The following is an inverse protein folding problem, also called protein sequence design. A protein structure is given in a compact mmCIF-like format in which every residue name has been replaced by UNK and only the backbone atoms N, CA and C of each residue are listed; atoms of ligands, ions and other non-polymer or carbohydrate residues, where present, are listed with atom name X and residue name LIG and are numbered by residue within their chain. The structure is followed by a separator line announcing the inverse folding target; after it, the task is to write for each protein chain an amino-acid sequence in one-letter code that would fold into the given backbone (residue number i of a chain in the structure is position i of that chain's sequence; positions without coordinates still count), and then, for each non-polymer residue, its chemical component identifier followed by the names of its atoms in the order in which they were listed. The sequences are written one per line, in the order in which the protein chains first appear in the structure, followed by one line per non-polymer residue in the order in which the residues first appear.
data_IF_363788396498
#
_entry.id   IF_363788396498
#
_cell.length_a   1.000
_cell.length_b   1.000
_cell.length_c   1.000
_cell.angle_alpha   90.00
_cell.angle_beta   90.00
_cell.angle_gamma   90.00
#
_symmetry.space_group_name_H-M   'P 1'
#
loop_
_entity.id
_entity.type
_entity.pdbx_description
1 polymer ?
#
# COMPACT_ATOMS: atom_id res chain seq x y z
N UNK A 1 3.60 -3.80 13.14
CA UNK A 1 2.58 -2.59 13.19
C UNK A 1 2.38 -2.16 12.00
N UNK A 2 2.49 -2.06 11.01
CA UNK A 2 2.06 -1.17 9.80
C UNK A 2 0.41 -1.09 9.56
N UNK A 3 0.01 -2.08 9.87
CA UNK A 3 -1.58 -2.64 9.32
C UNK A 3 -2.17 -2.55 10.53
N UNK A 4 -2.83 -3.62 11.43
CA UNK A 4 -3.20 -3.51 12.78
C UNK A 4 -3.27 -2.14 13.24
N UNK A 5 -1.82 -1.37 13.41
CA UNK A 5 -2.59 0.10 14.52
C UNK A 5 -3.27 0.82 13.79
N UNK A 6 -3.35 0.63 12.29
CA UNK A 6 -3.83 1.88 11.50
C UNK A 6 -4.95 1.89 11.01
N UNK A 7 -5.39 0.05 10.69
CA UNK A 7 -7.23 0.20 10.81
C UNK A 7 -7.80 -0.05 12.29
N UNK A 8 -7.12 -0.04 13.80
CA UNK A 8 -7.50 0.26 14.62
C UNK A 8 -7.34 2.32 14.57
N UNK A 9 -6.79 2.65 14.46
CA UNK A 9 -6.47 3.73 14.30
C UNK A 9 -7.67 4.57 13.10
N UNK A 10 -7.63 3.94 12.07
CA UNK A 10 -8.78 4.77 11.82
C UNK A 10 -9.98 4.40 12.36
N UNK A 11 -10.44 3.15 12.29
CA UNK A 11 -12.03 2.72 12.99
C UNK A 11 -11.89 3.57 14.35
N UNK A 12 -11.28 3.88 15.27
CA UNK A 12 -11.10 4.73 16.16
C UNK A 12 -11.31 6.37 16.04
N UNK A 13 -10.70 7.15 14.96
CA UNK A 13 -11.26 8.20 13.89
C UNK A 13 -12.70 8.47 13.53
N UNK A 14 -13.02 7.77 12.71
CA UNK A 14 -13.90 7.45 12.54
C UNK A 14 -15.69 7.58 13.35
N UNK A 15 -15.28 6.60 14.62
CA UNK A 15 -16.01 6.76 15.46
C UNK A 15 -16.66 8.18 16.47
N UNK A 16 -14.78 8.61 16.74
CA UNK A 16 -14.51 9.94 17.38
C UNK A 16 -15.24 11.02 16.66
N UNK A 17 -15.02 11.14 15.62
CA UNK A 17 -15.37 12.19 14.76
C UNK A 17 -16.82 12.37 14.82
N UNK A 18 -16.98 10.59 14.50
CA UNK A 18 -18.80 10.46 14.49
C UNK A 18 -19.42 11.03 15.35
N UNK A 19 -19.36 10.84 16.99
CA UNK A 19 -20.42 10.80 18.23
C UNK A 19 -19.73 12.30 18.71
N UNK A 20 -18.41 12.43 18.93
CA UNK A 20 -17.57 13.17 19.63
C UNK A 20 -17.82 14.72 18.87
N UNK A 21 -17.50 15.35 17.64
CA UNK A 21 -17.73 16.16 16.88
C UNK A 21 -18.55 15.89 15.73
N UNK A 22 -19.46 15.94 16.17
CA UNK A 22 -20.79 15.98 15.42
C UNK A 22 -21.17 17.84 14.90
N UNK A 23 -21.34 18.67 16.08
CA UNK A 23 -21.52 20.01 15.98
C UNK A 23 -20.04 21.15 15.38
N UNK A 24 -18.88 20.65 15.32
CA UNK A 24 -17.63 21.42 14.74
C UNK A 24 -17.76 20.81 14.07
N UNK A 25 -17.82 20.78 12.41
CA UNK A 25 -17.40 20.03 11.27
C UNK A 25 -16.03 20.88 10.37
N UNK A 26 -16.46 21.97 10.39
CA UNK A 26 -15.68 22.79 9.31
C UNK A 26 -14.09 23.23 9.91
N UNK A 27 -13.76 23.15 11.49
CA UNK A 27 -12.15 23.15 11.72
C UNK A 27 -11.55 22.03 11.79
N UNK A 28 -12.66 20.52 11.93
CA UNK A 28 -11.66 19.78 11.68
C UNK A 28 -11.53 19.20 10.24
N UNK A 29 -12.39 19.55 9.56
CA UNK A 29 -12.24 19.16 8.20
C UNK A 29 -10.80 19.69 7.47
N UNK A 30 -10.81 20.57 7.83
CA UNK A 30 -9.85 21.73 7.37
C UNK A 30 -8.80 21.20 7.98
N UNK A 31 -8.24 21.02 9.25
CA UNK A 31 -7.22 20.46 10.23
C UNK A 31 -6.72 18.88 9.55
N UNK A 32 -7.82 18.07 8.62
CA UNK A 32 -7.97 16.49 8.16
C UNK A 32 -7.30 16.92 6.95
N UNK A 33 -7.70 18.04 6.15
CA UNK A 33 -7.08 18.00 5.07
C UNK A 33 -5.69 18.49 4.33
N UNK A 34 -5.20 19.61 5.48
CA UNK A 34 -3.95 20.04 5.51
C UNK A 34 -3.13 18.60 6.10
N UNK A 35 -3.47 17.45 7.39
CA UNK A 35 -2.79 16.54 7.96
C UNK A 35 -2.57 15.17 6.52
N UNK A 36 -3.66 15.40 5.30
CA UNK A 36 -4.04 14.45 4.38
C UNK A 36 -2.43 14.68 3.52
N UNK A 37 -2.90 16.41 2.82
CA UNK A 37 -1.68 16.50 1.81
C UNK A 37 -0.14 16.63 2.43
N UNK A 38 -0.30 16.77 3.67
CA UNK A 38 1.18 17.42 4.56
C UNK A 38 1.70 15.28 4.36
N UNK A 39 0.79 14.42 4.27
CA UNK A 39 1.52 13.21 4.81
C UNK A 39 1.45 12.36 2.83
N UNK A 40 0.77 12.87 2.56
CA UNK A 40 1.02 12.25 1.01
C UNK A 40 2.21 13.02 0.50
N UNK A 41 2.04 14.28 0.48
CA UNK A 41 3.61 14.98 0.21
C UNK A 41 5.31 14.33 0.55
N UNK A 42 5.13 14.53 2.09
CA UNK A 42 6.47 13.83 2.66
C UNK A 42 6.70 12.73 2.90
N UNK A 43 5.43 11.59 2.92
CA UNK A 43 5.58 10.69 2.69
C UNK A 43 6.05 10.20 1.14
N UNK A 44 5.35 10.69 -0.04
CA UNK A 44 6.36 10.21 -1.18
C UNK A 44 7.42 10.36 -1.95
N UNK A 45 7.83 11.62 -1.06
CA UNK A 45 9.07 12.51 -1.51
C UNK A 45 10.03 11.88 -0.88
N UNK A 46 9.90 11.69 0.34
CA UNK A 46 11.11 11.31 1.19
C UNK A 46 11.35 9.49 0.90
N UNK A 47 9.97 9.00 0.52
CA UNK A 47 10.17 7.63 0.37
C UNK A 47 11.63 7.32 -1.00
N UNK A 48 11.31 8.66 -2.00
CA UNK A 48 12.01 8.18 -3.18
C UNK A 48 13.44 8.40 -3.23
N UNK A 49 14.26 8.90 -2.20
CA UNK A 49 15.86 8.99 -1.39
C UNK A 49 15.85 8.11 -0.83
N UNK A 50 15.22 7.00 -0.34
CA UNK A 50 16.00 5.90 0.71
C UNK A 50 16.20 4.83 -0.26
N UNK A 51 17.21 4.45 0.66
CA UNK A 51 17.63 3.12 -0.11
C UNK A 51 18.07 1.58 0.83
N UNK A 52 17.22 2.09 1.65
CA UNK A 52 16.68 1.03 2.86
C UNK A 52 15.05 0.52 2.64
N UNK A 53 15.26 -1.00 2.23
CA UNK A 53 13.35 -1.07 1.78
C UNK A 53 12.55 -1.06 2.76
N UNK A 54 12.71 -1.18 3.82
CA UNK A 54 11.86 -1.07 4.98
C UNK A 54 11.78 0.17 5.60
N UNK A 55 12.53 0.80 5.39
CA UNK A 55 12.71 2.76 5.69
C UNK A 55 11.97 3.27 4.58
N UNK A 56 11.58 2.73 3.21
CA UNK A 56 11.05 3.24 2.45
C UNK A 56 9.63 2.68 2.28
N UNK A 57 9.53 1.62 2.38
CA UNK A 57 8.00 1.44 2.86
C UNK A 57 7.51 1.78 4.46
N UNK A 58 8.30 2.49 5.23
CA UNK A 58 7.63 3.39 6.46
C UNK A 58 6.90 4.46 5.96
N UNK A 59 8.05 5.17 4.75
CA UNK A 59 7.21 6.17 4.12
C UNK A 59 6.46 5.97 3.74
N UNK A 60 6.31 5.43 2.63
CA UNK A 60 5.07 4.73 1.61
C UNK A 60 3.94 4.59 2.38
N UNK A 61 3.78 4.08 3.52
CA UNK A 61 2.95 3.87 4.25
C UNK A 61 2.47 5.29 5.35
N UNK A 62 3.35 6.05 5.51
CA UNK A 62 2.93 7.32 5.59
C UNK A 62 2.11 8.06 4.68
N UNK A 63 2.73 8.19 3.18
CA UNK A 63 1.86 8.48 1.82
C UNK A 63 0.14 7.43 2.10
N UNK A 64 0.45 6.31 2.65
CA UNK A 64 -0.97 5.79 2.13
C UNK A 64 -2.23 6.02 3.31
N UNK A 65 -1.72 6.29 4.30
CA UNK A 65 -2.34 7.24 5.13
C UNK A 65 -3.32 8.40 4.79
N UNK A 66 -2.64 9.36 3.89
CA UNK A 66 -3.25 10.76 3.58
C UNK A 66 -4.12 10.51 2.48
N UNK A 67 -4.27 9.30 1.73
CA UNK A 67 -5.21 8.86 0.73
C UNK A 67 -6.64 8.17 1.69
N UNK A 68 -5.74 7.29 2.62
CA UNK A 68 -6.98 7.07 4.07
C UNK A 68 -7.92 8.21 4.20
N UNK A 69 -6.93 9.23 4.54
CA UNK A 69 -7.52 10.13 5.21
C UNK A 69 -8.99 10.88 3.97
N UNK A 70 -8.71 10.82 2.76
CA UNK A 70 -9.71 11.28 2.12
C UNK A 70 -11.02 10.82 2.20
N UNK A 71 -11.01 9.28 2.55
CA UNK A 71 -12.70 8.71 3.09
C UNK A 71 -13.12 9.03 4.18
N UNK A 72 -12.01 9.37 5.36
CA UNK A 72 -12.53 10.47 6.26
C UNK A 72 -13.25 10.99 6.40
N UNK A 73 -12.34 12.23 5.62
CA UNK A 73 -13.02 13.59 4.77
C UNK A 73 -14.08 13.97 4.71
N UNK A 74 -14.57 12.87 3.86
CA UNK A 74 -15.83 12.68 2.86
C UNK A 74 -17.38 12.09 3.80
N UNK A 75 -17.20 12.61 4.67
CA UNK A 75 -18.39 12.08 5.76
C UNK A 75 -20.05 12.23 4.91
N UNK A 76 -20.01 13.06 4.53
CA UNK A 76 -21.44 13.96 3.62
C UNK A 76 -21.82 12.59 2.72
N UNK A 77 -20.92 12.10 2.43
CA UNK A 77 -21.37 10.70 1.43
C UNK A 77 -21.62 9.64 2.23
N UNK A 78 -22.35 8.15 2.60
CA UNK A 78 -21.91 7.07 2.99
C UNK A 78 -21.20 6.52 2.40
N UNK A 79 -20.44 6.66 1.25
CA UNK A 79 -19.73 6.13 0.29
C UNK A 79 -18.32 6.61 0.75
N UNK A 80 -18.22 7.54 0.93
CA UNK A 80 -16.74 8.07 2.13
C UNK A 80 -16.21 6.75 3.02
N UNK A 81 -16.69 6.86 3.92
CA UNK A 81 -16.42 5.37 4.82
C UNK A 81 -16.12 4.12 3.91
N UNK A 82 -16.98 3.55 3.13
CA UNK A 82 -16.81 2.41 2.56
C UNK A 82 -16.22 2.61 1.37
N UNK A 83 -15.03 3.86 0.91
CA UNK A 83 -13.95 4.05 0.40
C UNK A 83 -12.82 3.49 0.99
N UNK A 84 -12.83 4.50 2.62
CA UNK A 84 -11.94 3.79 3.04
C UNK A 84 -11.80 2.39 3.34
N UNK A 85 -13.05 1.87 3.79
CA UNK A 85 -13.09 0.35 4.06
C UNK A 85 -12.70 -0.23 3.41
N UNK A 86 -12.93 -0.36 2.49
CA UNK A 86 -12.55 -0.99 1.16
C UNK A 86 -11.32 -0.79 0.35
N UNK A 87 -10.67 0.45 0.40
CA UNK A 87 -8.98 0.82 0.49
C UNK A 87 -8.33 -0.02 1.61
N UNK A 88 -8.50 -0.05 2.53
CA UNK A 88 -7.92 -0.35 3.87
C UNK A 88 -7.49 -2.02 3.79
N UNK A 89 -8.95 -2.49 3.34
CA UNK A 89 -8.81 -3.90 3.12
C UNK A 89 -7.71 -4.63 2.12
N UNK A 90 -7.75 -3.47 0.93
CA UNK A 90 -6.75 -4.14 -0.12
C UNK A 90 -5.29 -3.50 0.25
N UNK A 91 -5.27 -2.41 1.29
CA UNK A 91 -3.79 -2.22 2.02
C UNK A 91 -2.89 -3.47 3.07
N UNK A 92 -4.02 -4.14 3.21
CA UNK A 92 -3.70 -5.12 4.34
C UNK A 92 -3.01 -6.06 3.74
N UNK A 93 -4.07 -7.01 2.09
CA UNK A 93 -3.40 -7.53 1.26
C UNK A 93 -1.65 -7.40 1.02
N UNK A 94 -1.75 -6.38 0.08
CA UNK A 94 -0.64 -5.34 -0.36
C UNK A 94 0.39 -5.37 0.63
N UNK A 95 0.17 -4.82 2.12
CA UNK A 95 1.39 -5.11 2.65
C UNK A 95 1.71 -6.20 3.06
N UNK A 96 0.85 -7.30 3.89
CA UNK A 96 1.49 -8.23 4.11
C UNK A 96 1.86 -9.44 3.00
N UNK A 97 1.51 -9.38 1.77
CA UNK A 97 2.27 -9.99 1.06
C UNK A 97 3.66 -9.36 0.91
N UNK A 98 3.66 -7.44 0.60
CA UNK A 98 5.25 -7.35 0.38
C UNK A 98 5.87 -7.49 1.57
N UNK A 99 5.52 -7.08 2.68
CA UNK A 99 6.48 -7.66 3.93
C UNK A 99 6.80 -9.05 4.01
N UNK A 100 6.11 -10.09 3.81
CA UNK A 100 6.19 -11.67 3.84
C UNK A 100 7.57 -11.79 2.60
N UNK A 101 7.47 -11.29 1.22
CA UNK A 101 8.21 -11.27 0.59
C UNK A 101 9.96 -10.72 1.22
N UNK A 102 9.55 -9.54 1.57
CA UNK A 102 10.90 -8.72 2.34
C UNK A 102 11.55 -9.58 3.49
N UNK A 103 10.81 -10.55 4.19
CA UNK A 103 11.15 -10.94 5.49
C UNK A 103 12.17 -12.24 4.89
N UNK A 104 11.07 -13.31 4.00
CA UNK A 104 11.85 -14.00 3.08
C UNK A 104 12.94 -13.59 2.55
N UNK A 105 13.45 -12.79 2.04
CA UNK A 105 14.50 -11.88 1.23
C UNK A 105 15.44 -11.67 2.52
N UNK A 106 15.35 -11.59 3.70
CA UNK A 106 15.99 -10.52 4.75
C UNK A 106 16.89 -12.00 5.44
N UNK A 107 15.78 -13.04 5.33
CA UNK A 107 16.33 -14.19 6.45
C UNK A 107 17.27 -15.46 5.26
N UNK A 108 17.22 -14.87 4.17
CA UNK A 108 18.16 -15.89 2.88
C UNK A 108 19.35 -15.07 3.08
N UNK A 109 19.38 -13.68 2.92
CA UNK A 109 20.37 -12.78 2.33
C UNK A 109 21.09 -12.18 3.70
N UNK A 110 20.40 -12.00 4.23
CA UNK A 110 20.83 -11.36 5.89
C UNK A 110 20.74 -9.41 5.82
N UNK A 111 20.07 -9.07 4.20
CA UNK A 111 20.35 -7.40 4.27
C UNK A 111 19.13 -7.29 3.74
N UNK A 112 18.57 -5.82 4.14
CA UNK A 112 17.25 -4.93 3.60
C UNK A 112 18.13 -3.97 2.58
N UNK A 113 19.03 -3.70 1.83
CA UNK A 113 19.34 -2.47 1.37
C UNK A 113 18.56 -2.80 -0.15
N UNK A 114 18.16 -1.47 -0.58
CA UNK A 114 17.51 -2.26 -1.72
C UNK A 114 18.14 -2.68 -3.55
N UNK A 115 19.51 -2.17 -3.00
CA UNK A 115 20.25 -2.54 -3.99
C UNK A 115 20.55 -4.24 -4.12
N UNK A 116 20.52 -4.65 -3.12
CA UNK A 116 21.02 -6.26 -2.97
C UNK A 116 19.93 -6.91 -3.58
N UNK A 117 18.94 -6.44 -4.28
CA UNK A 117 17.86 -7.33 -4.70
C UNK A 117 17.85 -7.17 -6.04
N UNK A 118 18.98 -6.86 -6.49
CA UNK A 118 19.45 -6.59 -7.89
C UNK A 118 19.43 -8.06 -8.86
N UNK A 119 18.72 -8.33 -9.37
CA UNK A 119 18.57 -9.82 -10.17
C UNK A 119 18.23 -11.18 -9.60
N UNK A 120 17.36 -10.86 -8.23
CA UNK A 120 16.40 -11.80 -7.61
C UNK A 120 15.25 -13.04 -8.65
N UNK A 121 15.16 -11.75 -9.76
CA UNK A 121 14.29 -12.91 -10.52
C UNK A 121 15.04 -14.07 -11.58
N UNK A 122 16.47 -14.25 -11.49
CA UNK A 122 17.06 -15.35 -12.14
C UNK A 122 17.15 -16.43 -11.07
N UNK A 123 17.20 -16.41 -9.89
CA UNK A 123 17.54 -17.29 -8.65
C UNK A 123 16.02 -17.31 -8.08
N UNK A 124 15.06 -16.59 -8.16
CA UNK A 124 14.07 -16.55 -7.04
C UNK A 124 12.77 -15.70 -7.90
N UNK A 125 12.70 -16.43 -8.89
CA UNK A 125 11.24 -15.55 -10.21
C UNK A 125 10.03 -15.89 -9.39
N UNK A 126 9.53 -16.37 -8.51
CA UNK A 126 8.34 -16.60 -7.54
C UNK A 126 8.81 -15.30 -6.85
N UNK A 127 9.68 -15.23 -5.74
CA UNK A 127 9.57 -14.15 -4.98
C UNK A 127 9.86 -13.05 -5.35
N UNK A 128 10.27 -12.97 -6.32
CA UNK A 128 10.58 -11.70 -7.10
C UNK A 128 9.28 -11.03 -7.65
N UNK A 129 8.56 -12.08 -8.43
CA UNK A 129 6.89 -11.58 -9.18
C UNK A 129 6.23 -11.57 -7.94
N UNK A 130 5.93 -12.13 -6.74
CA UNK A 130 4.82 -11.59 -6.00
C UNK A 130 5.50 -10.66 -5.30
N UNK A 131 6.44 -10.09 -5.22
CA UNK A 131 7.05 -8.77 -4.48
C UNK A 131 6.73 -7.83 -5.62
N UNK A 132 7.12 -8.24 -6.66
CA UNK A 132 6.42 -6.73 -7.69
C UNK A 132 4.85 -6.55 -8.07
N UNK A 133 4.41 -8.06 -8.39
CA UNK A 133 3.13 -7.61 -8.00
C UNK A 133 2.38 -7.03 -6.86
N UNK A 134 3.22 -6.68 -5.61
CA UNK A 134 2.03 -6.27 -4.20
C UNK A 134 2.53 -4.46 -4.54
N UNK A 135 4.09 -4.68 -5.09
CA UNK A 135 4.42 -3.36 -5.19
C UNK A 135 3.59 -2.24 -6.09
N UNK A 136 3.33 -3.29 -7.42
CA UNK A 136 2.76 -2.29 -8.49
C UNK A 136 1.31 -2.06 -8.28
N UNK A 137 1.03 -3.05 -7.15
CA UNK A 137 -0.17 -2.97 -6.46
C UNK A 137 -0.68 -2.08 -5.88
N UNK A 138 0.45 -1.48 -5.07
CA UNK A 138 0.67 -0.32 -3.82
C UNK A 138 0.43 0.83 -4.60
N UNK A 139 1.45 1.02 -5.83
CA UNK A 139 1.61 2.11 -6.74
C UNK A 139 0.33 2.67 -7.50
N UNK A 140 -0.60 1.35 -7.27
CA UNK A 140 -1.81 1.72 -8.14
C UNK A 140 -1.91 1.12 -9.67
N UNK A 141 -1.13 0.82 -10.29
CA UNK A 141 -1.07 0.42 -11.29
C UNK A 141 -2.41 -0.41 -12.08
N UNK A 142 -3.16 -0.67 -13.21
CA UNK A 142 -4.72 -1.31 -13.56
C UNK A 142 -3.58 -2.51 -13.88
N UNK A 143 -3.89 -3.44 -13.44
CA UNK A 143 -5.55 -4.19 -13.06
C UNK A 143 -5.46 -4.72 -12.18
N UNK A 144 -4.77 -4.06 -10.47
CA UNK A 144 -4.50 -4.52 -9.22
C UNK A 144 -5.36 -3.86 -8.74
N UNK A 145 -5.87 -4.48 -7.03
CA UNK A 145 -6.51 -4.00 -6.22
C UNK A 145 -6.30 -2.35 -5.54
N UNK A 146 -5.35 -2.25 -5.71
CA UNK A 146 -4.94 -0.80 -4.74
C UNK A 146 -5.19 0.07 -6.24
N UNK A 147 -5.08 -0.13 -7.23
CA UNK A 147 -5.72 0.90 -8.22
C UNK A 147 -7.12 1.23 -7.95
N UNK A 148 -8.26 0.24 -7.96
CA UNK A 148 -9.67 0.16 -7.54
C UNK A 148 -9.71 1.07 -6.33
N UNK A 149 -8.63 0.33 -5.03
CA UNK A 149 -9.15 1.38 -4.15
C UNK A 149 -8.94 3.02 -4.27
N UNK A 150 -7.90 3.09 -4.69
CA UNK A 150 -7.77 4.53 -4.78
C UNK A 150 -8.80 5.37 -6.01
N UNK A 151 -8.73 4.66 -6.79
CA UNK A 151 -9.73 5.21 -7.61
C UNK A 151 -11.06 5.59 -6.78
N UNK A 152 -11.64 4.32 -5.95
CA UNK A 152 -12.90 4.73 -5.22
C UNK A 152 -13.04 5.99 -4.24
N UNK A 153 -11.74 5.97 -3.44
CA UNK A 153 -11.31 7.11 -2.88
C UNK A 153 -11.11 8.97 -3.64
N UNK A 154 -10.67 8.66 -4.42
CA UNK A 154 -10.92 9.81 -5.56
C UNK A 154 -11.90 10.07 -5.98
N UNK A 155 -12.81 8.92 -6.30
CA UNK A 155 -14.07 9.11 -6.74
C UNK A 155 -14.99 9.62 -5.83
N UNK A 156 -14.70 9.04 -4.74
CA UNK A 156 -15.92 9.78 -3.63
C UNK A 156 -15.32 11.34 -3.02
N UNK A 157 -14.20 11.89 -2.66
CA UNK A 157 -13.41 13.01 -2.54
C UNK A 157 -13.82 13.44 -3.98
N UNK A 158 -13.98 13.37 -4.76
CA UNK A 158 -14.50 14.50 -5.97
C UNK A 158 -15.62 14.79 -5.76
N UNK A 159 -16.55 13.50 -5.58
CA UNK A 159 -18.27 13.99 -4.95
C UNK A 159 -18.30 14.71 -3.84
N UNK A 160 -17.56 15.02 -2.97
CA UNK A 160 -18.02 15.62 -1.81
C UNK A 160 -16.99 16.77 -2.07
N UNK A 161 -16.86 17.49 -3.20
CA UNK A 161 -16.09 18.55 -3.86
C UNK A 161 -15.02 18.94 -3.16
N UNK A 162 -14.06 17.78 -2.36
CA UNK A 162 -12.65 18.02 -2.30
C UNK A 162 -11.69 18.23 -3.06
N UNK A 163 -11.52 19.45 -4.51
CA UNK A 163 -11.22 18.86 -5.78
C UNK A 163 -9.33 19.09 -5.68
N UNK A 164 -9.36 19.75 -4.55
CA UNK A 164 -7.65 20.54 -4.12
C UNK A 164 -7.19 19.00 -4.17
N UNK A 165 -7.29 18.46 -2.80
CA UNK A 165 -7.27 17.46 -2.24
C UNK A 165 -7.15 16.14 -3.11
N UNK A 166 -8.21 16.13 -3.85
CA UNK A 166 -7.92 14.75 -5.02
C UNK A 166 -6.86 14.94 -6.19
N UNK A 167 -6.52 15.89 -6.81
CA UNK A 167 -5.96 16.48 -7.28
C UNK A 167 -4.34 16.29 -7.00
N UNK A 168 -4.26 16.75 -5.88
CA UNK A 168 -2.72 16.13 -5.18
C UNK A 168 -2.27 15.06 -5.11
N UNK A 169 -3.64 14.25 -4.47
CA UNK A 169 -3.43 12.66 -4.40
C UNK A 169 -3.37 11.84 -5.30
N UNK A 170 -3.82 12.16 -6.72
CA UNK A 170 -3.54 11.91 -8.06
C UNK A 170 -2.22 12.29 -8.53
N UNK A 171 -1.60 13.43 -8.16
CA UNK A 171 -0.27 13.72 -8.42
C UNK A 171 0.89 12.96 -7.69
N UNK A 172 0.68 12.87 -6.69
CA UNK A 172 1.08 11.74 -5.49
C UNK A 172 1.64 11.12 -5.46
N UNK A 173 0.15 10.41 -6.44
CA UNK A 173 0.27 8.48 -6.96
C UNK A 173 1.09 9.07 -7.90
N UNK A 174 1.33 9.06 -8.85
CA UNK A 174 2.17 9.00 -10.07
C UNK A 174 3.63 9.26 -9.72
N UNK A 175 3.75 10.02 -8.51
CA UNK A 175 5.27 9.94 -8.09
C UNK A 175 5.42 8.89 -7.10
N UNK A 176 4.10 8.14 -6.53
CA UNK A 176 5.08 7.08 -5.92
C UNK A 176 4.85 5.94 -6.78
N UNK A 177 4.49 6.14 -8.27
CA UNK A 177 4.67 4.97 -8.74
C UNK A 177 6.14 4.51 -9.67
N UNK A 178 6.87 6.19 -9.31
CA UNK A 178 8.11 5.91 -9.78
C UNK A 178 9.16 5.14 -8.77
N UNK A 179 8.91 5.52 -7.51
CA UNK A 179 9.89 4.85 -6.52
C UNK A 179 9.41 2.98 -6.24
N UNK A 180 8.45 2.70 -6.72
CA UNK A 180 7.75 1.22 -6.56
C UNK A 180 8.65 0.58 -8.51
N UNK A 181 8.41 1.18 -9.27
CA UNK A 181 8.84 0.93 -10.38
C UNK A 181 10.58 0.93 -10.34
N UNK A 182 11.18 1.72 -9.69
CA UNK A 182 12.33 1.54 -9.57
C UNK A 182 12.76 -0.28 -8.87
N UNK A 183 12.39 -0.23 -7.55
CA UNK A 183 13.26 -1.42 -7.43
C UNK A 183 11.95 -2.59 -8.34
N UNK A 184 11.12 -2.49 -8.49
CA UNK A 184 10.60 -3.47 -9.71
C UNK A 184 11.91 -3.83 -10.89
N UNK A 185 12.23 -2.95 -11.53
CA UNK A 185 13.31 -2.48 -12.52
C UNK A 185 14.61 -3.18 -11.81
N UNK A 186 14.71 -3.23 -10.97
CA UNK A 186 15.82 -3.74 -10.41
C UNK A 186 15.91 -5.43 -9.69
N UNK A 187 14.77 -5.63 -9.59
CA UNK A 187 14.43 -7.01 -9.29
C UNK A 187 15.02 -7.93 -10.36
N UNK A 188 14.57 -7.35 -11.71
CA UNK A 188 14.65 -7.63 -12.75
C UNK A 188 15.15 -7.58 -13.84
N UNK A 189 16.32 -6.44 -13.24
CA UNK A 189 17.69 -6.06 -14.30
C UNK A 189 18.55 -6.60 -13.19
N UNK A 190 19.84 -7.35 -14.02
CA UNK A 190 20.69 -7.87 -13.93
C UNK A 190 21.57 -6.55 -13.83
N UNK A 191 22.74 -5.81 -12.55
CA UNK A 191 23.71 -5.23 -12.68
C UNK A 191 24.73 -5.96 -13.38
N UNK A 192 25.54 -5.63 -14.07
CA UNK A 192 26.59 -5.68 -14.97
C UNK A 192 27.24 -7.41 -14.95
N UNK A 193 26.94 -7.83 -14.72
CA UNK A 193 27.40 -9.77 -15.13
C UNK A 193 27.77 -9.64 -13.88
N UNK A 194 27.72 -9.14 -12.29
CA UNK A 194 28.08 -9.36 -11.11
C UNK A 194 26.97 -9.40 -9.88
N UNK A 195 26.42 -10.66 -9.92
CA UNK A 195 25.29 -11.09 -9.03
C UNK A 195 25.87 -10.47 -7.84
N UNK A 196 24.98 -9.50 -7.44
CA UNK A 196 25.68 -9.53 -5.62
C UNK A 196 25.73 -10.47 -4.85
N UNK A 197 27.10 -10.70 -3.92
CA UNK A 197 27.03 -11.94 -3.51
C UNK A 197 26.55 -12.08 -2.79
N UNK A 198 25.31 -11.56 -2.03
CA UNK A 198 24.47 -12.23 -1.61
C UNK A 198 23.21 -12.61 -2.26
N UNK A 199 22.64 -12.18 -3.80
CA UNK A 199 22.00 -12.92 -4.65
C UNK A 199 22.62 -14.51 -5.09
N UNK A 200 24.05 -14.45 -5.14
CA UNK A 200 24.69 -15.59 -5.38
C UNK A 200 24.83 -16.63 -4.17
N UNK A 201 24.68 -16.49 -3.13
CA UNK A 201 24.18 -17.06 -1.49
C UNK A 201 23.08 -17.29 -1.47
N UNK A 202 22.42 -16.85 -2.58
CA UNK A 202 20.70 -17.28 -2.12
C UNK A 202 20.55 -18.99 -2.29
N UNK A 203 19.90 -19.34 -0.50
CA UNK A 203 20.07 -20.95 -0.77
C UNK A 203 18.66 -20.98 -0.84
N UNK A 204 17.69 -21.81 -2.07
CA UNK A 204 16.37 -22.42 -2.04
C UNK A 204 17.03 -23.70 -1.50
N UNK A 205 16.71 -23.39 -0.06
CA UNK A 205 16.52 -24.49 1.05
C UNK A 205 14.61 -24.71 1.74
N UNK A 206 14.14 -25.64 0.65
CA UNK A 206 12.94 -26.33 1.73
C UNK A 206 12.95 -26.28 2.65
N UNK A 207 12.62 -26.03 3.43
CA UNK A 207 12.31 -26.17 4.90
C UNK A 207 11.00 -25.67 5.80
N UNK A 208 9.81 -26.84 6.46
CA UNK A 208 8.90 -26.90 6.35
C UNK A 208 8.52 -25.09 6.84
N UNK A 209 9.07 -24.51 7.89
CA UNK A 209 8.88 -23.19 8.45
C UNK A 209 8.54 -21.92 6.97
N UNK A 210 9.14 -22.35 6.24
CA UNK A 210 9.32 -21.47 4.51
C UNK A 210 7.79 -21.46 3.83
N UNK A 211 7.25 -22.91 4.29
CA UNK A 211 5.91 -23.20 3.38
C UNK A 211 4.86 -21.91 3.96
N UNK A 212 4.82 -21.87 5.35
CA UNK A 212 3.68 -20.71 5.45
C UNK A 212 3.84 -19.22 5.10
N UNK A 213 5.01 -18.87 4.91
CA UNK A 213 5.72 -17.50 4.52
C UNK A 213 5.31 -17.71 2.66
N UNK A 214 5.82 -19.06 2.07
CA UNK A 214 5.43 -18.74 0.42
C UNK A 214 3.54 -19.08 0.65
N UNK A 215 3.14 -19.85 0.96
CA UNK A 215 1.54 -19.90 1.28
C UNK A 215 1.04 -18.44 1.81
N UNK A 216 1.43 -17.75 2.37
CA UNK A 216 1.16 -16.43 2.51
C UNK A 216 1.24 -15.42 1.43
N UNK A 217 2.73 -15.49 1.07
CA UNK A 217 2.65 -14.63 -0.72
C UNK A 217 1.64 -14.82 -1.66
N UNK A 218 1.45 -16.31 -1.52
CA UNK A 218 0.54 -16.88 -2.91
C UNK A 218 -0.76 -16.32 -2.22
N UNK A 219 -1.37 -16.02 -1.16
CA UNK A 219 -2.63 -16.06 -1.05
C UNK A 219 -2.55 -14.56 -1.14
N UNK A 220 -1.83 -14.12 -0.83
CA UNK A 220 -1.92 -12.24 -0.68
C UNK A 220 -1.58 -11.98 -1.97
N UNK A 221 -1.03 -12.64 -3.12
CA UNK A 221 -0.58 -12.35 -4.41
C UNK A 221 -1.97 -12.23 -4.81
N UNK A 222 -2.71 -13.87 -4.73
CA UNK A 222 -4.48 -13.78 -5.24
C UNK A 222 -5.02 -12.90 -5.12
N UNK A 223 -5.14 -12.41 -3.71
CA UNK A 223 -6.31 -11.32 -2.94
C UNK A 223 -5.61 -10.10 -3.32
N UNK A 224 -4.75 -9.39 -3.96
CA UNK A 224 -4.39 -8.08 -4.96
C UNK A 224 -4.46 -8.28 -6.10
N UNK A 225 -4.71 -9.15 -7.03
CA UNK A 225 -4.86 -9.38 -8.07
C UNK A 225 -6.60 -9.44 -8.03
N UNK A 226 -7.40 -10.43 -7.56
CA UNK A 226 -8.89 -10.84 -7.91
C UNK A 226 -9.48 -9.95 -6.96
N UNK A 227 -8.95 -8.86 -5.81
CA UNK A 227 -10.11 -8.00 -4.98
C UNK A 227 -10.21 -6.80 -5.60
N UNK A 228 -9.56 -6.53 -6.86
CA UNK A 228 -9.56 -5.69 -7.70
C UNK A 228 -10.93 -5.60 -8.95
N UNK A 229 -10.84 -6.94 -9.10
CA UNK A 229 -11.82 -7.65 -10.26
C UNK A 229 -13.33 -7.59 -9.42
N UNK A 230 -13.08 -8.08 -8.13
CA UNK A 230 -14.36 -8.74 -7.33
C UNK A 230 -14.58 -7.47 -6.54
N UNK A 231 -14.25 -6.18 -6.58
CA UNK A 231 -14.24 -4.62 -5.82
C UNK A 231 -16.16 -5.13 -5.45
N UNK A 232 -17.03 -5.04 -6.38
CA UNK A 232 -18.49 -4.86 -6.19
C UNK A 232 -19.37 -5.43 -4.62
N UNK A 233 -18.84 -6.55 -4.91
CA UNK A 233 -19.78 -7.04 -3.46
C UNK A 233 -18.98 -6.99 -1.77
N UNK A 234 -17.52 -6.18 -2.12
CA UNK A 234 -16.85 -5.79 -1.15
C UNK A 234 -17.22 -4.27 -0.95
N UNK A 235 -17.42 -3.52 -2.14
CA UNK A 235 -18.42 -2.13 -1.60
C UNK A 235 -19.59 -2.37 -1.22
N UNK A 236 -20.26 -3.27 -1.56
CA UNK A 236 -21.61 -3.75 -0.88
C UNK A 236 -21.80 -4.11 0.66
N UNK A 237 -20.92 -4.67 0.53
CA UNK A 237 -20.50 -5.36 2.54
C UNK A 237 -20.13 -3.74 2.96
N UNK A 238 -19.29 -3.36 2.58
CA UNK A 238 -18.45 -2.15 3.31
C UNK A 238 -19.88 -0.61 3.29
N UNK A 239 -20.72 -0.76 2.75
CA UNK A 239 -21.76 0.07 2.56
C UNK A 239 -22.97 -0.64 3.93
N UNK A 240 -23.13 -1.94 3.54
CA UNK A 240 -24.09 -2.38 4.79
C UNK A 240 -23.22 -2.13 6.51
N UNK A 241 -22.07 -2.21 6.56
CA UNK A 241 -21.80 -2.52 7.40
C UNK A 241 -21.48 -0.43 8.83
N UNK A 242 -21.90 0.18 7.29
CA UNK A 242 -21.97 1.30 8.10
C UNK A 242 -22.82 1.85 8.53
N UNK A 243 -23.59 1.87 10.08
CA UNK A 243 -24.52 1.91 10.37
C UNK A 243 -24.82 3.50 10.77
#
# INVERSE_FOLDING_TARGET
MSVISKVAASALATRIFDIIFYFSLNEWHLLLEILAILSMILGNLIAITQTNIKRMLAYSSIGQIGYILIGIIDRNSNNGYASMITYMLFYIFMNIGTFACIVLFSLRTGTDNIRDYAGLYTKDPFSALSLALCLLSLGGIPPLAGFFGKLYLFWCGWQAGSYLLVSIGLFMSVISIYYYLKIIKLLMTERNKEITPHVQNYRLSSSISKNYIEFSMIVCVIASALLGIVMNPIVAIAQDTLF
#
